data_IF_510061667526
#
_entry.id   IF_510061667526
#
_cell.length_a   1.000
_cell.length_b   1.000
_cell.length_c   1.000
_cell.angle_alpha   90.00
_cell.angle_beta   90.00
_cell.angle_gamma   90.00
#
_symmetry.space_group_name_H-M   'P 1'
#
loop_
_entity.id
_entity.type
_entity.pdbx_description
1 polymer ?
#
# COMPACT_ATOMS: atom_id res chain seq x y z
N UNK A 1 23.18 24.71 -32.57
CA UNK A 1 22.53 25.10 -31.28
C UNK A 1 23.75 24.00 -30.24
N UNK A 2 25.01 24.57 -29.61
CA UNK A 2 25.91 23.76 -29.14
C UNK A 2 26.00 24.63 -27.40
N UNK A 3 25.70 25.64 -27.62
CA UNK A 3 25.90 26.40 -26.63
C UNK A 3 25.36 25.82 -25.08
N UNK A 4 23.87 25.98 -25.16
CA UNK A 4 22.96 25.58 -24.12
C UNK A 4 23.55 24.51 -23.44
N UNK A 5 24.21 23.14 -24.28
CA UNK A 5 24.34 22.10 -23.28
C UNK A 5 25.50 22.33 -22.34
N UNK A 6 26.63 23.12 -22.91
CA UNK A 6 28.19 23.21 -21.84
C UNK A 6 27.66 24.07 -20.96
N UNK A 7 26.68 25.15 -20.64
CA UNK A 7 26.12 25.82 -20.16
C UNK A 7 25.24 25.59 -18.29
N UNK A 8 24.65 24.58 -19.10
CA UNK A 8 23.78 23.49 -18.45
C UNK A 8 24.60 22.46 -17.54
N UNK A 9 25.74 22.02 -18.12
CA UNK A 9 26.48 21.14 -17.73
C UNK A 9 26.78 21.30 -16.59
N UNK A 10 27.94 22.86 -17.19
CA UNK A 10 28.37 23.14 -16.03
C UNK A 10 28.05 23.80 -14.56
N UNK A 11 26.99 24.03 -15.14
CA UNK A 11 25.67 24.86 -13.78
C UNK A 11 25.46 23.39 -12.76
N UNK A 12 25.14 22.12 -13.89
CA UNK A 12 24.80 21.29 -12.89
C UNK A 12 26.12 20.60 -12.00
N UNK A 13 27.17 20.98 -12.31
CA UNK A 13 28.49 20.22 -11.53
C UNK A 13 28.47 21.17 -10.44
N UNK A 14 28.29 22.27 -10.56
CA UNK A 14 28.39 23.83 -9.95
C UNK A 14 27.22 23.54 -8.35
N UNK A 15 25.74 23.28 -9.05
CA UNK A 15 25.21 23.45 -7.84
C UNK A 15 25.64 21.16 -7.14
N UNK A 16 25.71 20.75 -7.70
CA UNK A 16 26.12 19.04 -7.42
C UNK A 16 27.85 19.73 -6.16
N UNK A 17 28.17 20.37 -6.45
CA UNK A 17 29.74 20.44 -5.83
C UNK A 17 29.17 21.71 -4.52
N UNK A 18 27.95 22.58 -4.91
CA UNK A 18 27.77 23.96 -3.85
C UNK A 18 26.58 22.67 -2.43
N UNK A 19 25.88 21.40 -3.25
CA UNK A 19 25.60 21.09 -2.10
C UNK A 19 26.25 19.78 -1.44
N UNK A 20 27.59 19.05 -2.05
CA UNK A 20 28.16 18.31 -1.54
C UNK A 20 28.98 19.12 -0.50
N UNK A 21 29.30 20.92 -0.44
CA UNK A 21 29.72 21.79 0.62
C UNK A 21 28.87 21.58 1.38
N UNK A 22 27.89 21.57 1.47
CA UNK A 22 26.87 22.37 2.15
C UNK A 22 26.53 20.71 3.32
N UNK A 23 26.55 19.60 2.49
CA UNK A 23 26.27 18.54 3.23
C UNK A 23 27.51 18.21 4.19
N UNK A 24 29.08 18.73 3.81
CA UNK A 24 30.06 18.42 4.81
C UNK A 24 30.05 19.51 6.34
N UNK A 25 29.25 20.78 5.68
CA UNK A 25 29.01 21.40 7.05
C UNK A 25 27.91 21.25 7.97
N UNK A 26 27.61 20.40 7.51
CA UNK A 26 26.06 19.95 8.95
C UNK A 26 26.84 19.20 9.45
N UNK A 27 26.82 18.93 10.89
CA UNK A 27 27.65 18.10 11.65
C UNK A 27 27.07 16.54 11.66
N UNK A 28 27.35 15.27 11.92
CA UNK A 28 27.18 14.12 11.42
C UNK A 28 25.69 13.77 11.94
N UNK A 29 25.33 14.23 13.36
CA UNK A 29 24.49 13.68 14.04
C UNK A 29 23.08 14.37 13.41
N UNK A 30 23.03 15.91 12.97
CA UNK A 30 21.90 16.15 12.29
C UNK A 30 21.88 15.63 10.77
N UNK A 31 22.66 15.02 10.11
CA UNK A 31 22.33 14.35 8.86
C UNK A 31 21.78 13.13 9.31
N UNK A 32 22.31 12.02 10.60
CA UNK A 32 22.10 10.83 10.39
C UNK A 32 20.50 11.41 11.03
N UNK A 33 20.39 12.09 11.76
CA UNK A 33 18.71 12.24 12.53
C UNK A 33 17.62 12.50 11.06
N UNK A 34 18.20 13.65 9.74
CA UNK A 34 17.76 13.72 8.83
C UNK A 34 17.43 12.42 7.40
N UNK A 35 17.98 11.50 7.49
CA UNK A 35 18.02 10.50 7.09
C UNK A 35 17.24 9.42 7.29
N UNK A 36 17.39 9.44 8.85
CA UNK A 36 16.30 8.47 9.84
C UNK A 36 14.88 8.99 9.38
N UNK A 37 14.56 10.39 9.38
CA UNK A 37 13.31 11.13 9.45
C UNK A 37 12.72 10.21 7.66
N UNK A 38 13.66 10.79 6.90
CA UNK A 38 13.68 10.64 5.65
C UNK A 38 13.50 8.67 5.20
N UNK A 39 13.75 7.68 5.85
CA UNK A 39 13.48 6.53 6.46
C UNK A 39 12.44 6.17 6.66
N UNK A 40 12.06 6.53 7.94
CA UNK A 40 10.67 6.52 8.59
C UNK A 40 9.64 7.14 8.11
N UNK A 41 9.53 7.66 7.27
CA UNK A 41 8.78 9.00 5.93
C UNK A 41 8.15 7.66 5.29
N UNK A 42 9.11 7.19 4.12
CA UNK A 42 9.21 6.11 3.36
C UNK A 42 8.51 4.91 3.88
N UNK A 43 9.10 4.37 5.02
CA UNK A 43 8.09 3.35 5.80
C UNK A 43 6.95 3.54 5.96
N UNK A 44 6.30 4.86 6.59
CA UNK A 44 5.02 5.32 7.13
C UNK A 44 4.26 5.03 5.51
N UNK A 45 4.93 5.75 4.32
CA UNK A 45 4.21 5.53 3.21
C UNK A 45 3.98 4.33 2.68
N UNK A 46 4.92 3.39 2.85
CA UNK A 46 4.77 1.95 2.41
C UNK A 46 3.54 1.27 3.35
N UNK A 47 3.83 1.49 4.30
CA UNK A 47 2.86 0.83 5.07
C UNK A 47 1.29 1.59 5.28
N UNK A 48 0.92 2.67 5.06
CA UNK A 48 -0.46 3.63 4.45
C UNK A 48 -0.95 2.53 3.13
N UNK A 49 0.40 2.65 2.04
CA UNK A 49 -0.28 1.85 0.62
C UNK A 49 -0.86 0.60 0.87
N UNK A 50 0.03 -0.23 1.85
CA UNK A 50 -0.61 -1.64 2.05
C UNK A 50 -1.73 -1.97 2.55
N UNK A 51 -2.42 -0.67 3.35
CA UNK A 51 -4.07 -1.07 3.72
C UNK A 51 -4.82 -0.42 2.74
N UNK A 52 -4.44 0.79 1.59
CA UNK A 52 -5.19 0.76 0.79
C UNK A 52 -5.20 -0.24 -0.54
N UNK A 53 -4.40 -1.21 -0.01
CA UNK A 53 -4.25 -2.99 -0.90
C UNK A 53 -5.89 -3.29 -0.44
N UNK A 54 -6.45 -3.01 0.56
CA UNK A 54 -8.01 -3.75 0.77
C UNK A 54 -8.99 -2.99 -0.25
N UNK A 55 -9.08 -1.52 -0.18
CA UNK A 55 -9.87 -1.02 -0.78
C UNK A 55 -9.62 -0.88 -2.40
N UNK A 56 -8.54 -1.11 -2.93
CA UNK A 56 -7.72 -1.16 -4.16
C UNK A 56 -8.08 -2.64 -5.04
N UNK A 57 -7.77 -4.09 -3.54
CA UNK A 57 -8.58 -4.94 -3.96
C UNK A 57 -9.87 -5.36 -4.10
N UNK A 58 -10.86 -4.32 -3.61
CA UNK A 58 -12.16 -4.64 -3.39
C UNK A 58 -12.42 -3.72 -4.50
N UNK A 59 -12.13 -2.73 -5.41
CA UNK A 59 -12.35 -1.83 -6.64
C UNK A 59 -12.31 -2.86 -7.71
N UNK A 60 -11.47 -3.60 -7.43
CA UNK A 60 -10.62 -4.49 -8.61
C UNK A 60 -11.28 -5.51 -8.74
N UNK A 61 -11.99 -6.08 -7.49
CA UNK A 61 -12.57 -6.76 -7.98
C UNK A 61 -13.98 -6.83 -8.47
N UNK A 62 -14.82 -6.10 -7.74
CA UNK A 62 -15.99 -5.23 -8.05
C UNK A 62 -16.21 -5.11 -9.81
N UNK A 63 -15.26 -4.27 -9.99
CA UNK A 63 -14.95 -4.44 -11.53
C UNK A 63 -14.82 -5.56 -12.17
N UNK A 64 -14.17 -6.80 -12.18
CA UNK A 64 -14.39 -8.06 -12.80
C UNK A 64 -15.87 -8.29 -12.90
N UNK A 65 -16.15 -8.48 -11.31
CA UNK A 65 -17.48 -8.75 -11.09
C UNK A 65 -18.90 -8.32 -12.04
N UNK A 66 -18.81 -7.08 -12.00
CA UNK A 66 -19.33 -6.22 -13.07
C UNK A 66 -19.18 -6.41 -14.56
N UNK A 67 -18.03 -6.74 -15.05
CA UNK A 67 -17.46 -7.51 -16.16
C UNK A 67 -18.16 -8.33 -16.51
N UNK A 68 -18.10 -9.49 -15.67
CA UNK A 68 -18.58 -11.12 -15.71
C UNK A 68 -20.18 -10.50 -15.75
N UNK A 69 -20.78 -9.89 -14.71
CA UNK A 69 -21.92 -10.02 -15.14
C UNK A 69 -23.14 -9.62 -16.32
N UNK A 70 -22.07 -8.45 -17.12
CA UNK A 70 -21.88 -8.00 -18.53
C UNK A 70 -21.97 -8.97 -19.48
N UNK A 71 -21.31 -9.93 -19.22
CA UNK A 71 -20.90 -11.22 -19.99
C UNK A 71 -22.30 -12.56 -19.92
N UNK A 72 -23.30 -12.10 -18.95
CA UNK A 72 -23.70 -13.37 -18.48
C UNK A 72 -23.25 -14.55 -17.96
N UNK A 73 -22.73 -14.06 -17.26
CA UNK A 73 -21.56 -15.21 -16.24
C UNK A 73 -22.52 -14.39 -14.53
N UNK A 74 -23.26 -15.43 -14.12
CA UNK A 74 -23.27 -15.05 -12.60
C UNK A 74 -22.59 -15.57 -11.48
N UNK A 75 -21.92 -15.21 -11.04
CA UNK A 75 -21.27 -15.46 -9.59
C UNK A 75 -22.23 -15.68 -8.41
N UNK A 76 -21.67 -16.65 -7.54
CA UNK A 76 -22.61 -16.88 -6.37
C UNK A 76 -21.90 -15.82 -5.34
N UNK A 77 -22.44 -15.54 -4.34
CA UNK A 77 -21.90 -14.68 -3.37
C UNK A 77 -20.91 -14.72 -2.50
N UNK A 78 -20.73 -16.20 -2.33
CA UNK A 78 -20.16 -17.22 -1.72
C UNK A 78 -18.94 -17.33 -2.68
N UNK A 79 -18.76 -17.36 -4.02
CA UNK A 79 -17.36 -17.28 -4.61
C UNK A 79 -17.03 -15.69 -4.60
N UNK A 80 -17.05 -14.72 -5.26
CA UNK A 80 -17.14 -13.61 -5.00
C UNK A 80 -16.68 -13.23 -3.66
N UNK A 81 -17.24 -14.01 -2.62
CA UNK A 81 -16.75 -13.45 -1.10
C UNK A 81 -15.24 -14.25 -1.00
N UNK A 82 -15.23 -15.42 -1.26
CA UNK A 82 -13.85 -16.09 -1.56
C UNK A 82 -12.73 -15.65 -2.39
N UNK A 83 -13.41 -15.20 -3.46
CA UNK A 83 -12.21 -14.39 -4.33
C UNK A 83 -11.45 -13.65 -3.69
N UNK A 84 -12.13 -12.38 -3.01
CA UNK A 84 -12.00 -11.18 -2.00
C UNK A 84 -10.60 -11.94 -0.99
N UNK A 85 -11.50 -12.65 0.22
CA UNK A 85 -10.76 -12.96 0.83
C UNK A 85 -9.82 -13.85 0.55
N UNK A 86 -9.41 -14.11 -0.51
CA UNK A 86 -8.12 -14.93 -0.62
C UNK A 86 -7.15 -14.02 -1.66
N UNK A 87 -7.48 -12.84 -1.93
CA UNK A 87 -7.26 -11.89 -2.79
C UNK A 87 -6.31 -11.04 -1.76
N UNK A 88 -6.39 -10.67 -0.66
CA UNK A 88 -6.07 -10.35 0.61
C UNK A 88 -4.88 -10.44 0.75
N UNK A 89 -4.43 -9.10 1.20
CA UNK A 89 -2.78 -9.40 1.73
C UNK A 89 -2.50 -10.05 2.81
N UNK A 90 -1.32 -10.66 2.93
CA UNK A 90 -1.33 -11.61 4.28
C UNK A 90 -1.73 -11.27 5.36
N UNK A 91 -0.95 -9.61 5.80
CA UNK A 91 -1.54 -8.83 7.10
C UNK A 91 -3.22 -9.16 7.34
N UNK A 92 -3.45 -9.27 6.40
CA UNK A 92 -5.66 -10.07 6.92
C UNK A 92 -6.00 -11.68 7.20
N UNK A 93 -4.67 -12.38 7.10
CA UNK A 93 -4.53 -13.52 6.87
C UNK A 93 -5.52 -14.20 8.12
N UNK A 94 -5.83 -13.87 9.25
CA UNK A 94 -6.22 -14.42 10.72
C UNK A 94 -7.69 -13.92 10.26
N UNK A 95 -7.85 -12.48 9.75
CA UNK A 95 -9.52 -12.10 9.57
C UNK A 95 -10.01 -13.13 8.28
N UNK A 96 -9.15 -13.37 7.33
CA UNK A 96 -9.57 -13.79 6.10
C UNK A 96 -10.28 -15.70 6.22
N UNK A 97 -9.73 -16.31 7.00
CA UNK A 97 -9.28 -17.42 8.16
C UNK A 97 -10.84 -17.25 8.91
N UNK A 98 -10.79 -16.64 9.84
CA UNK A 98 -12.33 -16.12 10.26
C UNK A 98 -13.47 -16.26 9.55
N UNK A 99 -13.15 -15.34 8.70
CA UNK A 99 -14.44 -15.01 7.63
C UNK A 99 -14.78 -16.08 7.00
N UNK A 100 -13.78 -17.41 6.45
CA UNK A 100 -14.13 -18.53 5.60
C UNK A 100 -15.15 -19.44 6.35
N UNK A 101 -14.65 -19.28 7.70
CA UNK A 101 -15.42 -20.10 8.82
C UNK A 101 -16.71 -19.42 9.17
N UNK A 102 -17.14 -18.14 8.74
CA UNK A 102 -18.28 -17.61 8.84
C UNK A 102 -19.70 -18.36 8.45
N UNK A 103 -20.63 -18.68 9.09
CA UNK A 103 -22.12 -19.50 7.82
C UNK A 103 -23.10 -18.57 7.29
N UNK A 104 -22.44 -17.21 7.18
CA UNK A 104 -23.28 -16.47 6.69
C UNK A 104 -22.44 -16.13 5.49
N UNK A 105 -21.29 -16.28 4.94
CA UNK A 105 -20.45 -16.15 3.61
C UNK A 105 -21.52 -16.10 2.61
N UNK A 106 -21.92 -17.24 2.35
CA UNK A 106 -23.23 -17.09 1.59
C UNK A 106 -23.90 -16.45 1.19
N UNK A 107 -24.37 -15.78 2.04
CA UNK A 107 -25.58 -14.86 2.15
C UNK A 107 -25.33 -13.49 2.74
N UNK A 108 -24.15 -12.92 2.64
CA UNK A 108 -23.70 -11.34 2.91
C UNK A 108 -23.36 -11.05 1.35
N UNK A 109 -23.32 -10.20 1.46
CA UNK A 109 -22.83 -9.55 -0.12
C UNK A 109 -21.40 -8.91 -0.03
N UNK A 110 -20.47 -9.24 -1.06
CA UNK A 110 -18.92 -8.72 -1.08
C UNK A 110 -18.97 -7.22 -0.85
N UNK A 111 -19.90 -5.71 -0.30
CA UNK A 111 -19.78 -4.59 -0.08
C UNK A 111 -19.82 -4.99 1.40
N UNK A 112 -20.74 -5.61 2.34
CA UNK A 112 -21.21 -5.54 3.37
C UNK A 112 -19.75 -6.52 4.14
N UNK A 113 -19.56 -7.47 3.50
CA UNK A 113 -18.28 -8.18 3.86
C UNK A 113 -17.00 -7.11 4.05
N UNK A 114 -16.78 -6.53 2.92
CA UNK A 114 -15.69 -5.03 2.90
C UNK A 114 -16.08 -4.60 3.93
N UNK A 115 -17.45 -4.05 4.18
CA UNK A 115 -17.45 -3.05 5.20
C UNK A 115 -17.01 -3.58 7.16
N UNK A 116 -17.20 -4.70 7.19
CA UNK A 116 -16.91 -5.54 8.04
C UNK A 116 -15.58 -5.44 8.10
N UNK A 117 -14.73 -6.56 7.50
CA UNK A 117 -13.37 -6.12 7.20
C UNK A 117 -13.04 -4.78 7.29
N UNK A 118 -13.28 -4.04 6.97
CA UNK A 118 -12.77 -2.19 7.01
C UNK A 118 -13.09 -2.00 8.95
N UNK A 119 -13.66 -2.09 9.41
CA UNK A 119 -13.66 -2.12 11.33
C UNK A 119 -12.33 -2.55 11.80
N UNK A 120 -11.96 -3.74 11.04
CA UNK A 120 -10.63 -4.40 11.82
C UNK A 120 -9.56 -3.83 11.30
N UNK A 121 -9.39 -2.49 10.03
CA UNK A 121 -7.97 -1.92 9.44
C UNK A 121 -7.04 -1.19 10.76
N UNK A 122 -7.78 -0.79 11.57
CA UNK A 122 -6.36 -0.39 12.41
C UNK A 122 -5.65 -1.27 13.71
N UNK A 123 -6.91 -2.47 13.79
CA UNK A 123 -5.85 -3.76 14.50
C UNK A 123 -4.73 -4.30 13.00
N UNK A 124 -5.12 -4.37 12.15
CA UNK A 124 -4.41 -4.97 10.81
C UNK A 124 -3.16 -4.86 11.21
N UNK A 125 -3.71 -2.80 10.84
CA UNK A 125 -2.23 -1.78 11.04
C UNK A 125 -0.75 -1.83 12.30
N UNK A 126 -2.28 -2.21 13.50
CA UNK A 126 -1.27 -2.18 14.31
C UNK A 126 -0.30 -3.63 14.37
N UNK A 127 -0.81 -4.84 14.04
CA UNK A 127 0.09 -6.23 13.48
C UNK A 127 1.06 -6.04 12.73
N UNK A 128 0.89 -5.29 11.25
CA UNK A 128 1.99 -5.52 10.45
C UNK A 128 3.47 -4.70 10.91
N UNK A 129 3.29 -3.70 11.87
CA UNK A 129 4.00 -2.76 12.35
C UNK A 129 4.96 -3.33 13.44
N UNK A 130 4.27 -4.74 14.77
CA UNK A 130 5.11 -5.00 15.36
C UNK A 130 5.70 -6.34 14.62
N UNK A 131 5.29 -6.92 13.51
CA UNK A 131 6.17 -8.00 12.63
C UNK A 131 7.02 -7.51 12.40
N UNK A 132 7.73 -6.44 12.04
CA UNK A 132 8.62 -5.04 11.12
C UNK A 132 9.70 -5.08 12.31
N UNK A 133 10.03 -5.51 13.29
CA UNK A 133 10.83 -5.55 14.64
C UNK A 133 11.71 -6.72 14.72
N UNK A 134 11.72 -7.65 14.27
CA UNK A 134 12.52 -8.96 14.12
C UNK A 134 13.02 -9.36 12.68
#
# INVERSE_FOLDING_TARGET
MPITIVKEKTQRRLEVKARSTLMMGIPNEHRLKFNSIKDAKQLLEAVEKRFELLDQTFDRLQKLVSQLELLGEKLSQKDVNQKLLRSLSPEWNTYAVVWRNKTNLDTINMYDLYNNLKVYEPEVKRMSNSNSST
#
